data_IF_044318579451
#
_entry.id   IF_044318579451
#
_cell.length_a   1.000
_cell.length_b   1.000
_cell.length_c   1.000
_cell.angle_alpha   90.00
_cell.angle_beta   90.00
_cell.angle_gamma   90.00
#
_symmetry.space_group_name_H-M   'P 1'
#
loop_
_entity.id
_entity.type
_entity.pdbx_description
1 polymer ?
#
# COMPACT_ATOMS: atom_id res chain seq x y z
N UNK A 1 -32.35 31.34 16.76
CA UNK A 1 -33.18 31.72 16.02
C UNK A 1 -33.37 32.20 14.40
N UNK A 2 -33.79 30.87 13.82
CA UNK A 2 -33.72 30.86 12.41
C UNK A 2 -32.43 30.79 11.20
N UNK A 3 -31.61 29.71 10.87
CA UNK A 3 -32.16 29.33 9.87
C UNK A 3 -32.18 29.47 8.33
N UNK A 4 -31.88 28.23 7.55
CA UNK A 4 -32.52 28.74 5.84
C UNK A 4 -30.23 29.05 5.58
N UNK A 5 -29.37 28.16 4.95
CA UNK A 5 -29.66 26.86 3.87
C UNK A 5 -29.35 27.71 2.18
N UNK A 6 -28.51 27.71 1.73
CA UNK A 6 -28.10 27.88 -0.26
C UNK A 6 -27.19 27.14 -0.77
N UNK A 7 -27.44 26.07 -1.41
CA UNK A 7 -26.48 25.37 -2.35
C UNK A 7 -26.12 26.19 -3.33
N UNK A 8 -24.84 26.04 -3.67
CA UNK A 8 -24.52 25.06 -5.27
C UNK A 8 -25.25 26.26 -6.59
N UNK A 9 -24.26 26.65 -6.85
CA UNK A 9 -23.94 26.05 -8.58
C UNK A 9 -23.76 27.52 -9.73
N UNK A 10 -22.65 27.71 -10.15
CA UNK A 10 -22.87 27.78 -11.99
C UNK A 10 -21.40 27.51 -12.26
N UNK A 11 -21.93 26.74 -13.82
CA UNK A 11 -20.43 26.11 -14.47
C UNK A 11 -20.52 27.00 -15.64
N UNK A 12 -19.10 26.86 -15.80
CA UNK A 12 -18.94 27.52 -17.52
C UNK A 12 -19.39 27.58 -18.67
N UNK A 13 -19.54 28.65 -18.77
CA UNK A 13 -19.97 28.76 -20.51
C UNK A 13 -19.12 29.85 -21.33
N UNK A 14 -18.59 29.85 -21.88
CA UNK A 14 -17.89 30.87 -23.55
C UNK A 14 -16.58 30.32 -23.82
N UNK A 15 -16.64 29.41 -25.14
CA UNK A 15 -18.10 29.67 -26.27
C UNK A 15 -16.80 29.54 -27.41
N UNK A 16 -17.20 28.64 -28.41
CA UNK A 16 -16.77 28.71 -30.10
C UNK A 16 -17.89 27.68 -30.43
N UNK A 17 -18.21 28.34 -31.70
CA UNK A 17 -19.51 28.18 -32.61
C UNK A 17 -19.21 27.06 -33.69
N UNK A 18 -19.81 26.48 -34.08
CA UNK A 18 -19.52 25.70 -35.20
C UNK A 18 -21.02 24.50 -35.31
N UNK A 19 -21.59 25.16 -36.61
CA UNK A 19 -22.88 23.94 -36.62
C UNK A 19 -23.05 22.73 -36.78
N UNK A 20 -24.36 22.33 -36.67
CA UNK A 20 -24.70 21.14 -37.31
C UNK A 20 -26.15 20.35 -36.85
N UNK A 21 -27.42 20.90 -37.54
CA UNK A 21 -28.43 20.60 -37.25
C UNK A 21 -29.22 19.13 -37.01
N UNK A 22 -29.68 18.67 -35.80
CA UNK A 22 -30.82 17.85 -36.34
C UNK A 22 -31.46 17.49 -35.19
N UNK A 23 -32.96 17.59 -35.48
CA UNK A 23 -33.94 17.41 -34.06
C UNK A 23 -34.02 15.71 -33.64
N UNK A 24 -34.45 15.51 -32.73
CA UNK A 24 -35.77 14.48 -32.33
C UNK A 24 -36.51 14.85 -30.73
N UNK A 25 -37.26 15.39 -30.55
CA UNK A 25 -37.95 15.07 -29.30
C UNK A 25 -37.90 14.61 -27.96
N UNK A 26 -37.85 15.54 -27.10
CA UNK A 26 -37.99 15.11 -25.56
C UNK A 26 -39.40 14.78 -25.37
N UNK A 27 -39.93 13.65 -25.09
CA UNK A 27 -40.96 12.68 -24.09
C UNK A 27 -40.85 12.90 -22.57
N UNK A 28 -41.31 13.91 -22.08
CA UNK A 28 -41.60 13.56 -20.51
C UNK A 28 -42.45 12.24 -19.91
N UNK A 29 -41.60 11.47 -19.42
CA UNK A 29 -42.17 10.53 -18.42
C UNK A 29 -42.07 10.78 -17.11
N UNK A 30 -42.94 11.20 -15.81
CA UNK A 30 -43.13 11.42 -14.63
C UNK A 30 -43.36 10.17 -14.25
N UNK A 31 -42.97 10.24 -12.59
CA UNK A 31 -43.37 9.16 -11.82
C UNK A 31 -42.26 7.83 -11.59
N UNK A 32 -41.63 7.66 -10.49
CA UNK A 32 -41.06 6.60 -9.87
C UNK A 32 -39.80 6.66 -9.68
N UNK A 33 -38.95 7.25 -8.21
CA UNK A 33 -37.68 7.19 -8.16
C UNK A 33 -37.79 6.45 -7.13
N UNK A 34 -37.70 5.13 -7.27
CA UNK A 34 -36.78 4.40 -6.26
C UNK A 34 -35.53 4.73 -5.84
N UNK A 35 -35.22 4.57 -4.19
CA UNK A 35 -33.85 5.10 -3.36
C UNK A 35 -33.41 3.62 -3.91
N UNK A 36 -31.89 4.33 -3.96
CA UNK A 36 -30.96 3.44 -4.41
C UNK A 36 -30.60 2.44 -2.43
N UNK A 37 -30.52 1.15 -2.57
CA UNK A 37 -30.06 0.35 -2.20
C UNK A 37 -28.88 0.26 -1.17
N UNK A 38 -28.17 1.42 -1.59
CA UNK A 38 -26.82 1.76 -0.90
C UNK A 38 -27.04 2.14 0.57
N UNK A 39 -27.82 2.30 1.28
CA UNK A 39 -28.03 2.70 2.89
C UNK A 39 -28.31 1.45 3.58
N UNK A 40 -28.72 0.24 3.09
CA UNK A 40 -28.71 -0.19 4.35
C UNK A 40 -28.16 -1.73 4.77
N UNK A 41 -26.57 -1.57 4.16
CA UNK A 41 -25.53 -2.06 4.84
C UNK A 41 -24.91 -1.27 5.93
N UNK A 42 -24.92 -0.06 6.24
CA UNK A 42 -24.06 0.91 7.00
C UNK A 42 -24.18 0.86 8.23
N UNK A 43 -26.03 0.08 8.81
CA UNK A 43 -26.19 0.32 9.64
C UNK A 43 -26.39 -0.88 10.97
N UNK A 44 -25.88 -1.86 10.36
CA UNK A 44 -26.08 -3.03 11.18
C UNK A 44 -24.88 -3.47 12.13
N UNK A 45 -23.87 -2.66 12.49
CA UNK A 45 -22.78 -2.69 13.02
C UNK A 45 -22.57 -1.30 14.20
N UNK A 46 -23.21 -1.30 15.19
CA UNK A 46 -23.12 -0.53 16.44
C UNK A 46 -23.77 -1.36 17.74
N UNK A 47 -22.47 -2.06 18.46
CA UNK A 47 -22.92 -2.47 19.78
C UNK A 47 -23.31 -1.24 20.80
N UNK A 48 -24.61 -1.53 21.24
CA UNK A 48 -25.27 -0.90 22.43
C UNK A 48 -24.31 0.08 23.39
N UNK A 49 -22.85 -0.34 23.76
CA UNK A 49 -21.91 0.80 24.28
C UNK A 49 -21.60 1.74 24.05
N UNK A 50 -21.16 1.79 22.58
CA UNK A 50 -21.09 2.99 22.07
C UNK A 50 -22.09 4.40 22.08
N UNK A 51 -23.39 3.57 21.88
CA UNK A 51 -24.19 4.68 22.37
C UNK A 51 -24.55 5.50 23.45
N UNK A 52 -23.71 5.49 24.42
CA UNK A 52 -23.86 5.75 25.70
C UNK A 52 -22.56 6.91 25.94
N UNK A 53 -21.60 6.79 25.06
CA UNK A 53 -20.12 7.82 25.04
C UNK A 53 -20.82 8.90 24.58
N UNK A 54 -21.35 9.02 23.45
CA UNK A 54 -22.09 10.00 22.54
C UNK A 54 -23.39 11.31 22.92
N UNK A 55 -23.82 10.50 24.44
CA UNK A 55 -24.54 11.15 25.47
C UNK A 55 -23.98 12.25 26.49
N UNK A 56 -22.92 11.84 26.72
CA UNK A 56 -22.10 12.95 27.64
C UNK A 56 -21.12 14.04 27.79
N UNK A 57 -21.24 14.91 26.09
CA UNK A 57 -20.30 15.76 26.08
C UNK A 57 -21.36 16.84 25.81
N UNK A 58 -22.63 16.68 26.08
CA UNK A 58 -23.32 18.45 26.22
C UNK A 58 -23.83 18.86 27.03
N UNK A 59 -22.84 19.34 27.97
CA UNK A 59 -23.12 20.25 29.46
C UNK A 59 -21.76 20.88 29.97
N UNK A 60 -21.34 22.32 29.15
CA UNK A 60 -20.70 22.96 29.90
C UNK A 60 -21.32 23.93 29.44
N UNK A 61 -21.56 24.66 30.54
CA UNK A 61 -22.35 26.48 30.49
C UNK A 61 -21.66 27.61 30.28
N UNK A 62 -22.96 28.03 29.90
CA UNK A 62 -22.29 29.71 28.86
C UNK A 62 -22.52 30.62 30.25
N UNK A 63 -21.67 31.59 30.63
CA UNK A 63 -21.63 32.16 31.79
C UNK A 63 -21.46 33.88 30.93
N UNK A 64 -21.50 34.78 31.36
CA UNK A 64 -21.73 36.36 30.71
C UNK A 64 -20.13 36.87 30.64
N UNK A 65 -20.32 37.90 29.45
CA UNK A 65 -19.04 38.63 29.34
C UNK A 65 -19.26 40.13 30.08
N UNK A 66 -18.32 40.86 30.61
CA UNK A 66 -17.61 42.41 30.61
C UNK A 66 -16.68 42.44 30.50
N UNK A 67 -16.22 43.99 30.14
CA UNK A 67 -15.43 44.09 29.42
C UNK A 67 -14.33 45.51 30.17
N UNK A 68 -13.04 45.26 29.38
CA UNK A 68 -11.49 45.96 29.44
C UNK A 68 -10.58 45.45 28.48
N UNK A 69 -10.09 46.48 27.49
CA UNK A 69 -9.59 47.64 27.24
C UNK A 69 -8.30 47.55 26.66
N UNK A 70 -8.16 49.03 25.66
CA UNK A 70 -7.61 48.37 24.77
C UNK A 70 -6.25 49.27 24.80
N UNK A 71 -5.04 48.77 23.84
CA UNK A 71 -4.55 49.64 23.12
C UNK A 71 -3.08 49.44 23.62
N UNK A 72 -2.26 48.78 23.03
CA UNK A 72 -0.97 49.53 22.10
C UNK A 72 0.63 49.23 22.47
N UNK A 73 1.18 48.77 21.90
CA UNK A 73 2.76 48.17 21.77
C UNK A 73 3.52 49.07 20.90
N UNK A 74 5.02 49.69 21.65
CA UNK A 74 5.60 49.98 20.23
C UNK A 74 7.22 48.99 20.49
N UNK A 75 7.57 48.51 19.81
CA UNK A 75 8.70 48.71 18.96
C UNK A 75 10.22 48.55 19.85
N UNK A 76 10.81 47.55 19.55
CA UNK A 76 12.41 47.82 18.47
C UNK A 76 13.66 46.59 18.76
N UNK A 77 13.94 45.86 17.96
CA UNK A 77 15.78 46.34 17.72
C UNK A 77 16.23 45.21 18.30
N UNK A 78 17.16 44.30 17.47
CA UNK A 78 18.77 43.69 16.93
C UNK A 78 19.80 43.38 17.92
N UNK A 79 20.36 42.55 17.84
CA UNK A 79 21.34 42.09 16.93
C UNK A 79 22.28 40.60 17.80
N UNK A 80 22.33 39.62 16.89
CA UNK A 80 23.56 39.26 16.54
C UNK A 80 23.95 38.22 17.24
N UNK A 81 24.62 36.87 17.09
CA UNK A 81 26.43 36.55 17.04
C UNK A 81 26.44 35.46 18.17
N UNK A 82 26.42 34.29 17.81
CA UNK A 82 27.97 33.67 17.65
C UNK A 82 27.30 31.66 17.05
N UNK A 83 28.33 31.12 16.27
CA UNK A 83 28.81 30.34 15.94
C UNK A 83 29.60 29.50 17.00
N UNK A 84 29.28 27.94 17.15
CA UNK A 84 30.08 27.27 17.57
C UNK A 84 30.30 25.72 17.28
N UNK A 85 30.94 25.08 16.41
CA UNK A 85 30.93 24.27 15.93
C UNK A 85 31.07 22.77 16.63
N UNK A 86 30.32 21.69 16.21
CA UNK A 86 31.10 20.76 16.65
C UNK A 86 30.96 19.39 15.66
N UNK A 87 31.19 19.27 14.87
CA UNK A 87 31.29 18.29 13.91
C UNK A 87 32.80 17.05 14.07
N UNK A 88 32.85 16.75 15.15
CA UNK A 88 33.66 15.61 15.59
C UNK A 88 33.51 14.44 16.72
N UNK A 89 31.96 14.71 17.19
CA UNK A 89 31.54 13.74 18.42
C UNK A 89 30.36 12.49 17.32
N UNK A 90 30.00 12.73 16.43
CA UNK A 90 28.61 11.79 15.83
C UNK A 90 29.50 10.77 15.15
N UNK A 91 30.02 10.79 14.23
CA UNK A 91 30.55 9.63 13.97
C UNK A 91 31.01 8.78 14.70
N UNK A 92 31.91 8.44 16.28
CA UNK A 92 31.97 7.67 16.65
C UNK A 92 31.32 6.75 17.62
N UNK A 93 29.74 7.83 17.60
CA UNK A 93 28.87 7.37 18.39
C UNK A 93 27.67 6.77 17.75
N UNK A 94 28.04 6.81 16.64
CA UNK A 94 27.41 6.22 15.06
C UNK A 94 28.10 4.67 15.41
N UNK A 95 29.33 4.55 15.07
CA UNK A 95 30.06 3.59 15.14
C UNK A 95 29.92 2.85 16.11
N UNK A 96 29.66 3.17 17.60
CA UNK A 96 29.39 2.67 18.87
C UNK A 96 27.80 2.15 18.55
N UNK A 97 26.33 3.15 18.37
CA UNK A 97 25.13 2.27 18.17
C UNK A 97 25.28 1.27 17.25
N UNK A 98 25.60 1.06 16.31
CA UNK A 98 25.85 -0.07 15.39
C UNK A 98 26.36 -1.21 16.26
N UNK A 99 26.61 -1.51 17.19
CA UNK A 99 27.38 -2.65 17.54
C UNK A 99 26.51 -2.56 18.94
N UNK A 100 25.42 -2.37 19.21
CA UNK A 100 24.78 -2.07 20.54
C UNK A 100 23.10 -2.58 20.07
N UNK A 101 22.74 -2.54 18.65
CA UNK A 101 21.25 -2.58 18.90
C UNK A 101 20.97 -4.18 18.47
N UNK A 102 21.70 -5.13 19.13
CA UNK A 102 20.95 -6.66 19.13
C UNK A 102 20.97 -7.55 20.11
N UNK A 103 20.04 -6.37 21.18
CA UNK A 103 20.11 -6.80 22.44
C UNK A 103 18.46 -6.53 22.69
N UNK A 104 17.44 -7.23 22.37
CA UNK A 104 16.45 -7.18 23.07
C UNK A 104 14.72 -8.06 22.74
N UNK A 105 14.88 -9.04 23.02
CA UNK A 105 13.18 -9.59 23.19
C UNK A 105 12.24 -10.25 22.32
N UNK A 106 12.43 -11.55 22.38
CA UNK A 106 11.66 -12.54 21.82
C UNK A 106 10.12 -13.22 22.47
N UNK A 107 9.63 -13.53 21.56
CA UNK A 107 8.49 -14.71 22.17
C UNK A 107 8.20 -15.18 20.61
N UNK A 108 8.10 -16.86 20.78
CA UNK A 108 7.41 -17.47 19.45
C UNK A 108 6.10 -17.57 19.61
N UNK A 109 5.59 -17.33 18.68
CA UNK A 109 4.16 -17.68 18.51
C UNK A 109 4.21 -19.54 18.65
N UNK A 110 3.32 -20.59 19.24
CA UNK A 110 3.39 -21.59 19.19
C UNK A 110 2.33 -21.96 18.25
N UNK A 111 3.12 -22.74 16.83
CA UNK A 111 1.56 -23.46 16.02
C UNK A 111 2.29 -24.71 16.61
N UNK A 112 0.93 -25.36 17.55
CA UNK A 112 0.22 -27.07 17.85
C UNK A 112 0.34 -27.35 16.81
N UNK A 113 1.23 -28.52 16.39
CA UNK A 113 1.48 -29.13 15.63
C UNK A 113 1.15 -30.68 16.13
N UNK A 114 0.09 -31.32 16.50
CA UNK A 114 0.34 -32.34 17.39
C UNK A 114 0.71 -33.71 16.50
N UNK A 115 1.65 -34.72 17.28
CA UNK A 115 1.71 -36.37 16.80
C UNK A 115 3.04 -36.68 17.37
N UNK A 116 3.24 -37.70 18.45
CA UNK A 116 3.97 -38.83 18.14
C UNK A 116 4.85 -39.06 19.26
N UNK A 117 4.66 -39.67 19.75
CA UNK A 117 5.66 -40.47 21.56
C UNK A 117 6.94 -41.17 20.70
N UNK A 118 8.02 -40.67 21.46
CA UNK A 118 9.48 -41.27 21.09
C UNK A 118 10.51 -40.76 22.21
N UNK A 119 10.16 -42.09 23.38
CA UNK A 119 11.33 -42.13 24.61
C UNK A 119 12.94 -42.24 23.82
N UNK A 120 14.05 -41.30 24.27
CA UNK A 120 15.46 -41.18 24.19
C UNK A 120 16.24 -40.36 24.93
N UNK A 121 16.68 -41.40 26.24
CA UNK A 121 17.52 -40.58 27.19
C UNK A 121 19.02 -39.76 26.59
N UNK A 122 19.17 -39.41 26.76
CA UNK A 122 20.70 -38.85 26.17
C UNK A 122 21.51 -37.65 26.85
N UNK A 123 22.05 -37.51 28.38
CA UNK A 123 22.65 -36.70 28.53
C UNK A 123 23.68 -36.06 27.75
N UNK A 124 24.33 -34.94 27.24
CA UNK A 124 25.63 -34.54 26.88
C UNK A 124 25.37 -32.71 27.12
N UNK A 125 26.23 -32.53 28.10
CA UNK A 125 26.28 -30.98 28.18
C UNK A 125 27.51 -30.80 27.39
N UNK A 126 27.41 -29.14 26.97
CA UNK A 126 27.81 -28.90 25.67
C UNK A 126 28.20 -27.33 26.07
N UNK A 127 28.74 -26.57 25.17
CA UNK A 127 29.22 -25.14 25.76
C UNK A 127 28.19 -23.89 25.27
N UNK A 128 27.40 -23.14 25.82
CA UNK A 128 26.66 -21.70 25.21
C UNK A 128 27.31 -20.86 24.25
N UNK A 129 27.68 -21.10 23.03
CA UNK A 129 28.44 -20.34 22.30
C UNK A 129 27.32 -19.05 22.13
N UNK A 130 26.96 -17.97 21.94
CA UNK A 130 26.69 -16.90 22.20
C UNK A 130 25.82 -16.58 20.45
N UNK A 131 24.66 -16.68 20.34
CA UNK A 131 23.44 -16.38 19.59
C UNK A 131 24.04 -14.97 18.06
N UNK A 132 24.30 -16.04 16.72
CA UNK A 132 23.77 -15.63 15.55
C UNK A 132 22.37 -14.62 15.45
N UNK A 133 22.22 -13.32 15.08
CA UNK A 133 21.42 -12.95 14.45
C UNK A 133 20.80 -13.46 13.14
N UNK A 134 19.84 -13.84 12.58
CA UNK A 134 19.72 -14.97 11.52
C UNK A 134 19.45 -13.38 10.49
N UNK A 135 19.41 -12.68 9.81
CA UNK A 135 19.19 -12.16 8.85
C UNK A 135 17.50 -12.66 8.40
N UNK A 136 16.55 -11.89 8.37
CA UNK A 136 15.29 -12.81 7.87
C UNK A 136 15.72 -14.04 6.75
N UNK A 137 15.28 -14.80 7.38
CA UNK A 137 15.51 -16.05 7.03
C UNK A 137 15.00 -16.11 5.62
N UNK A 138 15.90 -15.60 4.53
CA UNK A 138 15.34 -16.22 3.21
C UNK A 138 14.28 -17.98 3.38
N UNK A 139 13.15 -17.21 2.85
CA UNK A 139 12.60 -18.26 2.67
C UNK A 139 12.98 -18.97 1.96
N UNK A 140 13.87 -19.73 1.39
CA UNK A 140 13.72 -20.51 -0.09
C UNK A 140 12.81 -20.30 -0.30
N UNK A 141 12.43 -20.49 -2.23
CA UNK A 141 11.35 -20.19 -2.38
C UNK A 141 10.78 -21.68 -2.41
N UNK A 142 11.03 -22.75 -1.50
CA UNK A 142 10.71 -24.21 -1.29
C UNK A 142 9.80 -23.82 0.29
N UNK A 143 9.66 -22.75 0.50
CA UNK A 143 8.11 -22.92 1.61
C UNK A 143 7.01 -22.36 0.63
N UNK A 144 6.64 -23.42 -0.15
CA UNK A 144 6.09 -23.96 -1.34
C UNK A 144 4.56 -22.83 -0.75
N UNK A 145 4.51 -21.99 -2.23
CA UNK A 145 3.20 -21.61 -2.84
C UNK A 145 2.19 -23.18 -2.98
N UNK A 146 1.18 -22.62 -2.36
CA UNK A 146 -0.15 -23.76 -2.67
C UNK A 146 -0.44 -24.36 -3.93
N UNK A 147 -0.78 -25.21 -4.07
CA UNK A 147 -1.39 -26.03 -4.91
C UNK A 147 -2.58 -24.81 -6.07
N UNK A 148 -3.01 -24.90 -7.47
CA UNK A 148 -4.09 -23.60 -7.74
C UNK A 148 -5.11 -24.36 -7.52
N UNK A 149 -5.73 -23.64 -6.77
CA UNK A 149 -7.63 -23.70 -6.38
C UNK A 149 -8.28 -22.58 -7.43
N UNK A 150 -9.45 -23.37 -7.32
CA UNK A 150 -10.67 -22.61 -8.34
C UNK A 150 -10.98 -20.94 -7.78
N UNK A 151 -11.41 -19.99 -8.31
CA UNK A 151 -11.97 -18.71 -7.70
C UNK A 151 -13.28 -19.39 -6.55
N UNK A 152 -13.31 -17.77 -6.40
CA UNK A 152 -14.35 -17.56 -5.54
C UNK A 152 -15.82 -18.34 -6.74
N UNK A 153 -16.81 -18.18 -6.06
CA UNK A 153 -18.57 -18.63 -6.47
C UNK A 153 -18.74 -17.43 -7.35
N UNK A 154 -18.32 -16.02 -6.95
CA UNK A 154 -18.63 -14.95 -7.89
C UNK A 154 -18.00 -15.32 -8.91
N UNK A 155 -16.83 -15.30 -9.67
CA UNK A 155 -16.31 -15.95 -10.50
C UNK A 155 -16.61 -16.86 -11.75
N UNK A 156 -16.50 -18.54 -10.09
CA UNK A 156 -16.96 -19.46 -11.26
C UNK A 156 -18.30 -18.80 -12.03
N UNK A 157 -19.28 -18.12 -11.47
CA UNK A 157 -20.54 -17.71 -12.44
C UNK A 157 -20.35 -16.69 -13.92
N UNK A 158 -19.35 -16.08 -13.55
CA UNK A 158 -19.12 -15.05 -14.47
C UNK A 158 -18.26 -15.91 -15.55
N UNK A 159 -18.75 -15.76 -16.92
CA UNK A 159 -18.67 -16.66 -18.44
C UNK A 159 -17.41 -15.06 -18.52
N UNK A 160 -16.30 -16.19 -18.75
CA UNK A 160 -15.15 -15.31 -19.83
C UNK A 160 -15.46 -15.94 -20.79
N UNK A 161 -15.52 -14.78 -22.03
CA UNK A 161 -15.23 -14.82 -23.47
C UNK A 161 -15.18 -15.60 -24.31
N UNK A 162 -15.22 -16.33 -24.86
CA UNK A 162 -14.36 -17.61 -25.39
C UNK A 162 -13.61 -18.71 -24.30
N UNK A 163 -13.87 -18.83 -23.19
CA UNK A 163 -14.04 -19.79 -22.45
C UNK A 163 -12.35 -19.41 -22.21
N UNK A 164 -12.05 -20.87 -20.92
CA UNK A 164 -10.98 -19.96 -19.97
C UNK A 164 -11.08 -20.58 -18.78
N UNK A 165 -10.58 -20.68 -17.72
CA UNK A 165 -10.57 -20.88 -16.36
C UNK A 165 -9.46 -19.96 -15.37
N UNK A 166 -10.14 -19.58 -14.68
CA UNK A 166 -9.49 -18.47 -13.33
C UNK A 166 -8.94 -19.70 -12.27
N UNK A 167 -7.89 -19.18 -11.49
CA UNK A 167 -7.68 -19.82 -10.39
C UNK A 167 -6.30 -19.04 -9.79
N UNK A 168 -6.79 -19.67 -8.16
CA UNK A 168 -5.92 -18.48 -6.88
C UNK A 168 -4.97 -19.54 -6.61
N UNK A 169 -4.26 -18.88 -5.89
CA UNK A 169 -2.99 -19.79 -5.53
C UNK A 169 -2.21 -18.86 -3.97
N UNK A 170 -2.34 -20.23 -3.21
CA UNK A 170 -1.90 -19.11 -1.84
C UNK A 170 -0.12 -18.79 -1.40
N UNK A 171 0.20 -17.95 -1.20
CA UNK A 171 1.74 -17.41 -1.48
C UNK A 171 2.16 -16.65 -0.02
N UNK A 172 1.33 -16.60 0.35
CA UNK A 172 1.71 -16.65 2.07
C UNK A 172 0.85 -15.30 3.00
N UNK A 173 0.75 -15.15 3.70
CA UNK A 173 0.19 -14.13 4.92
C UNK A 173 0.94 -12.96 5.46
N UNK A 174 0.77 -12.72 7.00
CA UNK A 174 1.15 -11.97 7.63
C UNK A 174 1.50 -10.64 6.90
N UNK A 175 0.77 -9.68 6.27
CA UNK A 175 0.75 -8.41 6.04
C UNK A 175 1.54 -8.51 4.59
N UNK A 176 2.36 -9.70 4.22
CA UNK A 176 3.33 -9.27 3.10
C UNK A 176 2.06 -10.30 1.95
N UNK A 177 1.20 -10.61 2.33
CA UNK A 177 0.47 -11.40 0.73
C UNK A 177 1.16 -11.00 -0.32
N UNK A 178 0.16 -9.07 -0.39
CA UNK A 178 0.44 -8.55 -1.56
C UNK A 178 1.79 -8.99 -2.66
N UNK A 179 3.13 -8.44 -1.70
CA UNK A 179 4.39 -8.50 -2.16
C UNK A 179 4.79 -10.38 -2.38
N UNK A 180 4.39 -11.06 -1.54
CA UNK A 180 4.64 -12.63 -2.08
C UNK A 180 3.69 -13.21 -3.08
N UNK A 181 2.66 -12.86 -3.40
CA UNK A 181 2.19 -12.81 -4.43
C UNK A 181 2.60 -12.33 -5.39
N UNK A 182 3.14 -11.23 -6.04
CA UNK A 182 3.89 -10.56 -6.91
C UNK A 182 4.85 -11.08 -7.35
N UNK A 183 5.99 -11.44 -6.12
CA UNK A 183 6.99 -12.40 -6.30
C UNK A 183 7.07 -13.78 -6.68
N UNK A 184 6.18 -13.96 -6.26
CA UNK A 184 5.64 -15.82 -6.56
C UNK A 184 5.46 -15.53 -8.19
N UNK A 185 4.51 -15.18 -8.98
CA UNK A 185 4.27 -14.39 -9.99
C UNK A 185 5.68 -14.19 -11.23
N UNK A 186 6.47 -13.40 -10.10
CA UNK A 186 7.41 -12.89 -10.79
C UNK A 186 8.49 -13.91 -10.88
N UNK A 187 8.61 -14.79 -10.22
CA UNK A 187 9.50 -16.03 -10.14
C UNK A 187 8.84 -17.09 -11.02
N UNK A 188 7.86 -17.70 -10.87
CA UNK A 188 7.45 -18.52 -11.91
C UNK A 188 7.40 -18.65 -13.23
N UNK A 189 7.62 -16.61 -13.67
CA UNK A 189 7.68 -16.17 -14.77
C UNK A 189 9.13 -15.99 -15.68
N UNK A 190 9.98 -16.38 -14.19
CA UNK A 190 11.49 -16.64 -14.92
C UNK A 190 11.78 -15.06 -15.38
N UNK A 191 10.96 -14.11 -14.45
CA UNK A 191 11.46 -12.69 -14.70
C UNK A 191 12.33 -12.26 -13.71
N UNK A 192 13.53 -11.33 -14.22
CA UNK A 192 14.24 -11.04 -13.04
C UNK A 192 14.24 -9.35 -13.06
N UNK A 193 15.20 -8.19 -12.29
CA UNK A 193 14.90 -7.00 -12.24
C UNK A 193 16.09 -6.67 -12.40
N UNK A 194 17.08 -5.77 -13.83
CA UNK A 194 17.67 -5.40 -13.88
C UNK A 194 17.61 -3.59 -13.60
N UNK A 195 18.34 -2.74 -13.78
CA UNK A 195 18.50 -2.04 -12.22
C UNK A 195 17.48 -1.00 -12.75
N UNK A 196 16.86 -1.24 -13.77
CA UNK A 196 15.73 -0.22 -14.59
C UNK A 196 14.38 -1.02 -15.10
N UNK A 197 13.74 -2.04 -14.96
CA UNK A 197 13.39 -3.04 -15.61
C UNK A 197 12.99 -4.39 -15.32
N UNK A 198 11.80 -5.47 -15.21
CA UNK A 198 11.60 -6.24 -15.37
C UNK A 198 12.19 -7.25 -16.87
N UNK A 199 13.40 -8.04 -16.50
CA UNK A 199 13.72 -8.71 -17.69
C UNK A 199 13.84 -10.18 -17.66
N UNK A 200 13.23 -10.92 -19.02
CA UNK A 200 13.37 -12.34 -18.66
C UNK A 200 15.11 -12.25 -19.20
N UNK A 201 15.40 -13.27 -17.87
CA UNK A 201 16.69 -13.18 -17.71
C UNK A 201 17.67 -14.76 -18.58
N UNK A 202 17.97 -14.70 -19.57
CA UNK A 202 18.86 -16.12 -19.79
C UNK A 202 20.04 -15.32 -19.34
N UNK A 203 21.06 -14.94 -19.03
CA UNK A 203 21.88 -14.53 -17.93
C UNK A 203 22.18 -14.14 -16.29
N UNK A 204 22.60 -14.76 -15.82
CA UNK A 204 22.59 -14.37 -14.25
C UNK A 204 23.45 -13.00 -13.43
N UNK A 205 24.15 -12.51 -14.36
CA UNK A 205 25.20 -11.91 -14.27
C UNK A 205 24.43 -10.27 -13.87
N UNK A 206 24.42 -9.73 -12.91
CA UNK A 206 23.77 -8.26 -12.59
C UNK A 206 22.40 -8.31 -12.27
N UNK A 207 21.34 -9.66 -12.66
CA UNK A 207 20.19 -9.75 -12.19
C UNK A 207 19.58 -10.06 -10.57
N UNK A 208 19.03 -8.94 -10.14
CA UNK A 208 18.65 -8.97 -8.77
C UNK A 208 17.36 -10.00 -8.64
N UNK A 209 17.12 -10.97 -7.67
CA UNK A 209 15.82 -12.00 -7.68
C UNK A 209 15.23 -10.98 -6.35
N UNK A 210 13.61 -10.42 -7.56
CA UNK A 210 12.25 -9.63 -6.88
C UNK A 210 11.97 -10.48 -5.76
N UNK A 211 12.63 -9.82 -4.16
CA UNK A 211 12.52 -10.75 -3.31
C UNK A 211 10.93 -9.20 -2.48
N UNK A 212 10.49 -10.05 -1.50
CA UNK A 212 9.82 -9.43 -0.66
C UNK A 212 10.33 -8.25 -0.10
N UNK A 213 11.10 -8.22 0.43
CA UNK A 213 12.16 -6.75 1.15
C UNK A 213 12.28 -5.48 0.25
N UNK A 214 12.96 -6.21 -1.00
CA UNK A 214 13.14 -5.57 -2.18
C UNK A 214 11.94 -5.08 -2.60
N UNK A 215 10.45 -5.32 -2.96
CA UNK A 215 10.03 -4.47 -3.28
C UNK A 215 9.11 -3.72 -2.15
N UNK A 216 9.47 -4.18 -0.97
CA UNK A 216 8.75 -2.86 0.42
C UNK A 216 9.69 -1.60 0.13
N UNK A 217 10.82 -2.27 -0.05
CA UNK A 217 11.83 -0.83 -0.54
C UNK A 217 11.24 -0.17 -1.48
N UNK A 218 10.95 -1.09 -2.50
CA UNK A 218 10.57 0.21 -3.87
C UNK A 218 9.30 0.55 -3.06
N UNK A 219 8.23 0.23 -2.56
CA UNK A 219 7.21 0.81 -2.29
C UNK A 219 6.79 2.05 -1.12
N UNK A 220 8.12 2.04 0.00
CA UNK A 220 8.87 2.66 0.90
C UNK A 220 9.32 3.80 -0.30
N UNK A 221 10.10 3.84 -0.69
CA UNK A 221 10.83 5.42 -1.90
C UNK A 221 9.75 5.79 -3.00
N UNK A 222 8.88 4.81 -3.58
CA UNK A 222 7.61 5.50 -4.29
C UNK A 222 6.88 6.28 -3.34
N UNK A 223 6.59 6.00 -2.54
CA UNK A 223 5.84 6.86 -1.52
C UNK A 223 6.27 8.04 -1.20
N UNK A 224 7.89 8.14 -0.78
CA UNK A 224 8.11 9.31 -0.51
C UNK A 224 8.88 10.40 -1.80
N UNK A 225 8.80 9.72 -2.69
CA UNK A 225 8.97 10.34 -4.14
C UNK A 225 10.43 10.06 -4.69
N UNK A 226 10.96 8.99 -3.81
CA UNK A 226 12.83 8.79 -4.28
C UNK A 226 12.15 7.57 -5.79
N UNK A 227 13.33 7.98 -6.18
CA UNK A 227 13.85 6.61 -7.50
C UNK A 227 14.60 5.21 -6.62
N UNK A 228 13.87 4.13 -7.54
CA UNK A 228 14.62 2.81 -7.41
C UNK A 228 15.92 2.82 -6.58
N UNK A 229 17.03 3.71 -6.82
CA UNK A 229 18.12 3.93 -7.15
C UNK A 229 19.17 4.66 -5.84
N UNK A 230 17.93 5.66 -5.67
CA UNK A 230 18.01 6.68 -4.62
C UNK A 230 18.21 6.32 -2.99
N UNK A 231 18.94 6.58 -2.41
CA UNK A 231 19.35 6.26 -0.90
C UNK A 231 18.26 6.86 0.08
N UNK A 232 17.72 6.58 0.95
CA UNK A 232 16.46 7.21 1.91
C UNK A 232 17.53 8.06 2.62
N UNK A 233 18.55 8.00 2.79
CA UNK A 233 19.57 9.12 3.52
C UNK A 233 19.38 10.32 2.73
N UNK A 234 19.12 10.36 1.43
CA UNK A 234 18.94 11.73 1.24
C UNK A 234 17.87 12.65 1.45
N UNK A 235 17.35 11.88 2.41
CA UNK A 235 16.01 12.66 2.25
C UNK A 235 16.24 13.56 3.77
N UNK A 236 17.43 13.14 4.39
CA UNK A 236 17.81 14.00 5.40
C UNK A 236 18.73 15.06 5.37
N UNK A 237 19.43 15.30 3.83
CA UNK A 237 20.25 16.12 3.23
C UNK A 237 20.01 17.76 3.48
N UNK A 238 20.58 18.38 4.37
CA UNK A 238 20.09 19.72 4.60
C UNK A 238 20.58 20.72 3.47
N UNK A 239 21.17 20.00 2.37
CA UNK A 239 21.02 20.81 0.70
C UNK A 239 19.87 20.99 0.44
N UNK A 240 18.71 19.82 0.74
CA UNK A 240 17.42 20.08 -0.18
C UNK A 240 17.26 19.64 -1.42
N UNK A 241 18.45 19.12 -2.33
CA UNK A 241 19.09 19.28 -3.34
C UNK A 241 18.54 18.19 -4.61
N UNK A 242 18.42 16.85 -3.59
CA UNK A 242 17.97 15.46 -4.23
C UNK A 242 16.83 15.51 -3.87
N UNK A 243 15.33 15.80 -2.86
CA UNK A 243 14.44 15.79 -2.69
C UNK A 243 13.60 16.84 -3.10
N UNK A 244 13.03 16.18 -4.18
CA UNK A 244 12.46 18.16 -4.93
C UNK A 244 10.91 18.32 -4.25
N UNK A 245 10.80 19.57 -4.82
CA UNK A 245 9.54 20.24 -4.17
C UNK A 245 8.31 19.41 -4.64
N UNK A 246 8.49 18.87 -6.05
CA UNK A 246 7.29 17.77 -6.11
C UNK A 246 6.92 16.88 -5.51
N UNK A 247 8.03 15.93 -5.12
CA UNK A 247 7.87 14.57 -4.47
C UNK A 247 7.67 15.14 -2.98
N UNK A 248 7.79 16.36 -2.37
CA UNK A 248 7.67 16.44 -1.23
C UNK A 248 6.10 16.55 -0.91
N UNK A 249 5.46 17.31 -1.98
CA UNK A 249 4.34 17.58 -2.16
C UNK A 249 3.53 16.54 -2.13
N UNK A 250 3.77 15.51 -3.06
CA UNK A 250 3.33 13.56 -3.68
C UNK A 250 3.37 13.20 -2.19
N UNK A 251 4.38 13.20 -1.47
CA UNK A 251 4.91 12.27 0.00
C UNK A 251 3.95 13.58 0.72
N UNK A 252 3.86 14.35 1.19
CA UNK A 252 2.76 14.99 2.15
C UNK A 252 1.52 14.78 1.86
N UNK A 253 0.65 15.14 0.68
CA UNK A 253 -0.53 14.63 0.20
C UNK A 253 -0.88 12.90 0.75
N UNK A 254 -0.01 12.05 0.15
CA UNK A 254 -0.14 10.61 0.32
C UNK A 254 -0.46 10.59 2.10
N UNK A 255 0.88 11.15 2.75
CA UNK A 255 1.02 10.89 4.21
C UNK A 255 -0.43 11.32 4.94
N UNK A 256 -0.73 12.35 4.62
CA UNK A 256 -1.99 13.06 5.06
C UNK A 256 -3.61 12.27 4.98
N UNK A 257 -3.73 11.71 3.65
CA UNK A 257 -4.30 10.73 3.04
C UNK A 257 -4.49 9.61 3.94
N UNK A 258 -3.08 9.02 4.64
CA UNK A 258 -3.10 7.70 5.61
C UNK A 258 -3.48 8.55 6.76
N UNK A 259 -3.12 9.53 7.45
CA UNK A 259 -3.24 10.21 8.82
C UNK A 259 -4.59 10.08 9.09
N UNK A 260 -5.40 10.44 7.34
CA UNK A 260 -7.12 10.91 7.51
C UNK A 260 -7.57 9.66 7.91
N UNK A 261 -7.23 8.50 6.98
CA UNK A 261 -7.87 6.98 7.04
C UNK A 261 -7.50 6.43 8.74
N UNK A 262 -6.35 6.99 9.12
CA UNK A 262 -6.32 6.34 10.77
C UNK A 262 -7.15 7.30 11.50
N UNK A 263 -7.33 8.09 11.33
CA UNK A 263 -8.66 9.30 11.77
C UNK A 263 -9.92 8.92 11.93
N UNK A 264 -10.28 8.01 10.62
CA UNK A 264 -11.83 7.49 10.34
C UNK A 264 -11.55 6.03 10.62
N UNK A 265 -10.27 5.35 11.31
CA UNK A 265 -10.66 4.09 11.77
C UNK A 265 -10.58 2.99 11.11
N UNK A 266 -10.39 3.48 9.64
CA UNK A 266 -10.27 2.87 8.39
C UNK A 266 -8.46 2.24 8.39
N UNK A 267 -7.73 2.52 8.85
CA UNK A 267 -5.95 2.17 9.12
C UNK A 267 -5.80 1.35 10.34
N UNK A 268 -5.43 -0.07 10.41
CA UNK A 268 -5.90 -0.84 10.96
C UNK A 268 -3.98 -1.51 10.42
N UNK A 269 -3.59 -0.87 9.88
CA UNK A 269 -1.82 -1.20 10.37
C UNK A 269 -1.21 -0.52 11.63
N UNK A 270 0.02 -1.21 12.16
CA UNK A 270 0.65 -1.26 13.33
C UNK A 270 1.13 -0.16 13.61
N UNK A 271 1.52 1.11 12.70
CA UNK A 271 2.30 2.16 12.34
C UNK A 271 1.48 3.32 12.37
N UNK A 272 1.53 4.40 12.94
CA UNK A 272 0.42 5.69 13.16
C UNK A 272 1.00 6.93 12.37
N UNK A 273 0.31 7.15 11.52
CA UNK A 273 0.77 8.29 10.24
C UNK A 273 0.32 9.31 11.13
N UNK A 274 -0.62 9.58 11.95
CA UNK A 274 -1.17 10.90 12.32
C UNK A 274 0.08 11.22 13.31
N UNK A 275 1.08 10.07 14.10
CA UNK A 275 1.63 10.34 15.01
C UNK A 275 2.95 11.02 14.72
N UNK A 276 3.26 10.28 13.39
CA UNK A 276 5.23 10.74 12.66
C UNK A 276 4.55 11.93 11.77
N UNK A 277 3.38 12.36 11.98
CA UNK A 277 2.99 13.38 11.19
C UNK A 277 3.27 15.10 11.86
N UNK A 278 2.49 15.00 13.24
CA UNK A 278 2.55 15.41 14.21
C UNK A 278 3.36 15.58 15.53
N UNK A 279 4.15 14.56 15.52
CA UNK A 279 5.19 14.33 16.52
C UNK A 279 6.61 14.91 16.03
N UNK A 280 7.34 15.49 17.05
CA UNK A 280 8.77 15.45 16.87
C UNK A 280 9.75 14.15 16.46
N UNK A 281 9.10 13.57 17.59
CA UNK A 281 9.92 11.75 17.29
C UNK A 281 9.21 10.85 16.92
N UNK A 282 9.40 9.76 16.54
CA UNK A 282 8.77 8.68 16.09
C UNK A 282 9.75 7.55 16.69
N UNK A 283 9.18 6.06 17.58
CA UNK A 283 9.72 5.23 17.30
C UNK A 283 9.59 3.88 16.58
N UNK A 284 9.88 3.49 15.76
CA UNK A 284 9.43 2.59 14.11
C UNK A 284 8.98 1.46 14.95
N UNK A 285 8.62 0.56 13.63
CA UNK A 285 8.13 -0.75 14.21
C UNK A 285 9.62 -2.02 14.70
N UNK A 286 10.69 -1.40 14.36
CA UNK A 286 12.06 -2.15 14.58
C UNK A 286 12.31 -1.60 15.55
N UNK A 287 12.28 -0.98 16.61
CA UNK A 287 12.64 -0.17 17.60
C UNK A 287 13.55 1.27 17.45
N UNK A 288 13.29 1.88 16.05
CA UNK A 288 14.63 3.30 15.85
C UNK A 288 13.78 3.97 16.39
N UNK A 289 14.86 5.12 16.66
CA UNK A 289 14.10 6.60 16.98
C UNK A 289 14.20 7.83 16.00
N UNK A 290 13.07 8.13 15.40
CA UNK A 290 13.76 8.83 14.45
C UNK A 290 13.18 10.14 14.90
N UNK A 291 13.74 11.16 14.08
CA UNK A 291 13.76 12.60 14.41
C UNK A 291 12.78 13.23 13.07
N UNK A 292 11.54 13.08 13.83
CA UNK A 292 9.67 13.52 12.55
C UNK A 292 10.25 15.32 12.89
N UNK A 293 11.01 16.15 13.36
CA UNK A 293 10.49 17.62 13.51
C UNK A 293 10.72 18.06 12.06
N UNK A 294 11.53 17.44 11.14
CA UNK A 294 11.47 17.91 9.73
C UNK A 294 10.66 17.06 8.52
N UNK A 295 10.36 18.01 7.63
CA UNK A 295 9.75 17.03 6.96
C UNK A 295 10.43 15.34 6.09
N UNK A 296 11.72 15.81 5.89
CA UNK A 296 12.92 15.02 5.78
C UNK A 296 12.39 13.92 6.67
N UNK A 297 12.91 14.18 7.63
CA UNK A 297 12.58 12.63 8.80
C UNK A 297 11.83 12.40 9.30
N UNK A 298 10.23 12.82 8.65
CA UNK A 298 8.83 12.27 8.75
C UNK A 298 8.95 11.41 7.36
N UNK A 299 9.16 11.79 6.61
CA UNK A 299 9.26 11.06 5.01
C UNK A 299 10.08 9.72 5.40
N UNK A 300 11.42 10.02 6.27
CA UNK A 300 11.70 9.10 6.45
C UNK A 300 11.64 7.67 7.60
N UNK A 301 10.36 7.86 8.42
CA UNK A 301 10.14 7.66 9.17
C UNK A 301 8.73 6.72 8.53
N UNK A 302 8.14 6.84 7.74
CA UNK A 302 7.16 6.74 6.95
C UNK A 302 7.60 5.49 5.98
N UNK A 303 8.91 5.83 5.65
CA UNK A 303 9.86 4.95 4.81
C UNK A 303 10.03 3.45 5.09
N UNK A 304 10.94 4.01 6.54
CA UNK A 304 11.35 2.94 7.27
C UNK A 304 10.17 1.74 7.98
N UNK A 305 8.68 2.32 7.95
CA UNK A 305 7.58 1.49 8.50
C UNK A 305 7.05 1.08 6.21
N UNK A 306 7.05 1.26 5.92
CA UNK A 306 6.79 0.33 4.99
C UNK A 306 7.55 -0.41 3.96
N UNK A 307 8.70 0.16 4.38
CA UNK A 307 9.75 -0.97 3.81
C UNK A 307 10.16 -2.04 4.97
N UNK A 308 9.81 -2.45 5.69
CA UNK A 308 9.71 -3.29 6.83
C UNK A 308 8.98 -4.13 6.80
N UNK A 309 9.00 -5.50 6.65
CA UNK A 309 8.46 -6.78 5.92
C UNK A 309 7.70 -7.39 7.17
N UNK A 310 6.73 -8.23 7.02
CA UNK A 310 5.95 -8.77 7.85
C UNK A 310 4.43 -7.77 8.28
N UNK A 311 3.76 -8.21 9.45
CA UNK A 311 2.33 -7.36 9.70
C UNK A 311 2.98 -5.74 10.25
N UNK A 312 3.45 -5.38 10.02
CA UNK A 312 4.03 -3.72 9.86
C UNK A 312 2.66 -2.46 9.31
N UNK A 313 2.43 -3.53 8.08
CA UNK A 313 1.96 -2.44 6.80
C UNK A 313 0.90 -3.45 5.77
N UNK A 314 -0.40 -3.70 5.33
CA UNK A 314 -0.74 -4.35 4.79
C UNK A 314 -0.73 -3.66 2.97
N UNK A 315 -0.60 -4.55 2.33
CA UNK A 315 -0.32 -3.68 0.85
C UNK A 315 -1.75 -3.18 0.94
N UNK A 316 -1.89 -2.29 0.12
CA UNK A 316 -2.65 -1.29 -0.43
C UNK A 316 -2.99 -1.06 -1.97
N UNK A 317 -4.24 -0.84 -2.14
CA UNK A 317 -4.49 -0.25 -3.79
C UNK A 317 -2.55 0.71 -4.24
N UNK A 318 -2.40 1.71 -3.40
CA UNK A 318 -1.55 2.53 -3.28
C UNK A 318 0.21 2.28 -3.54
N UNK A 319 0.05 0.72 -2.92
CA UNK A 319 1.24 -0.31 -3.32
C UNK A 319 1.70 -0.67 -4.42
N UNK A 320 0.15 -0.91 -5.29
CA UNK A 320 0.00 -1.94 -6.19
C UNK A 320 0.30 -0.55 -7.32
N UNK A 321 -0.23 0.59 -7.15
CA UNK A 321 0.09 1.69 -8.06
C UNK A 321 1.73 2.17 -8.40
N UNK A 322 2.60 1.97 -6.99
CA UNK A 322 3.89 2.49 -6.59
C UNK A 322 4.56 0.95 -7.10
N UNK A 323 4.00 0.31 -7.32
CA UNK A 323 4.98 -1.40 -7.80
C UNK A 323 4.83 -1.70 -9.47
N UNK A 324 4.03 -0.50 -9.64
CA UNK A 324 3.66 -0.90 -10.84
C UNK A 324 4.54 -0.16 -11.51
N UNK A 325 4.80 1.12 -11.04
CA UNK A 325 5.93 1.91 -11.49
C UNK A 325 7.24 2.10 -11.20
N UNK A 326 7.63 1.29 -10.43
CA UNK A 326 8.85 0.70 -10.10
C UNK A 326 9.44 -0.49 -10.64
N UNK A 327 8.59 -1.29 -11.09
CA UNK A 327 8.79 -2.59 -11.85
C UNK A 327 8.39 -2.77 -12.51
N UNK A 328 8.16 -1.55 -13.51
CA UNK A 328 7.36 -1.37 -15.01
C UNK A 328 5.98 -2.46 -15.57
N UNK A 329 5.74 -2.91 -14.71
CA UNK A 329 4.40 -3.95 -14.86
C UNK A 329 3.01 -3.32 -14.64
N UNK A 330 1.97 -3.98 -15.20
CA UNK A 330 0.72 -4.08 -15.19
C UNK A 330 0.14 -4.95 -14.26
N UNK A 331 -0.59 -4.67 -13.07
CA UNK A 331 -1.19 -5.83 -12.20
C UNK A 331 -2.67 -5.51 -12.27
N UNK A 332 -3.53 -6.75 -12.56
CA UNK A 332 -4.79 -6.70 -12.81
C UNK A 332 -5.42 -7.61 -11.37
N UNK A 333 -6.39 -6.78 -10.77
CA UNK A 333 -6.35 -7.28 -9.96
C UNK A 333 -8.20 -7.43 -9.59
N UNK A 334 -8.08 -9.40 -9.09
CA UNK A 334 -9.04 -9.85 -9.30
C UNK A 334 -10.05 -10.12 -7.95
N UNK A 335 -11.41 -9.21 -8.00
CA UNK A 335 -11.88 -9.04 -6.86
C UNK A 335 -12.95 -10.58 -5.96
N UNK A 336 -12.54 -10.85 -5.38
CA UNK A 336 -13.21 -12.49 -4.88
C UNK A 336 -14.85 -12.30 -4.37
N UNK A 337 -15.00 -10.69 -4.66
CA UNK A 337 -16.01 -10.35 -3.56
C UNK A 337 -17.38 -10.09 -4.35
N UNK A 338 -16.93 -9.18 -5.50
CA UNK A 338 -17.48 -8.67 -6.54
C UNK A 338 -17.59 -9.88 -7.96
N UNK A 339 -16.31 -10.64 -8.02
CA UNK A 339 -16.36 -10.76 -8.99
C UNK A 339 -15.95 -10.27 -10.27
N UNK A 340 -15.35 -9.30 -10.23
CA UNK A 340 -15.08 -8.60 -11.27
C UNK A 340 -13.13 -7.85 -11.13
N UNK A 341 -12.66 -7.14 -12.27
CA UNK A 341 -11.45 -7.04 -11.90
C UNK A 341 -11.69 -5.38 -10.68
N UNK A 342 -10.96 -5.06 -9.99
CA UNK A 342 -10.71 -4.17 -8.97
C UNK A 342 -10.41 -3.08 -9.82
N UNK A 343 -11.37 -1.83 -9.92
CA UNK A 343 -10.67 -0.91 -10.73
C UNK A 343 -9.85 -0.09 -9.97
N UNK A 344 -8.86 -0.14 -9.86
CA UNK A 344 -7.76 0.77 -9.46
C UNK A 344 -6.64 1.70 -9.90
N UNK A 345 -7.12 1.99 -11.49
CA UNK A 345 -6.64 2.46 -12.06
C UNK A 345 -5.78 2.34 -13.22
N UNK A 346 -5.84 0.64 -13.21
CA UNK A 346 -4.26 -0.51 -14.35
C UNK A 346 -4.49 0.75 -15.18
N UNK A 347 -3.00 1.46 -15.32
CA UNK A 347 -2.78 1.40 -16.76
C UNK A 347 -1.99 0.43 -17.70
N UNK A 348 -3.12 0.59 -18.75
CA UNK A 348 -2.42 -0.41 -20.03
C UNK A 348 -2.00 0.66 -21.00
N UNK A 349 -1.17 1.26 -20.76
CA UNK A 349 0.02 1.94 -21.54
C UNK A 349 1.21 1.55 -21.87
N UNK A 350 2.19 2.16 -23.20
CA UNK A 350 3.17 1.35 -23.56
C UNK A 350 4.02 0.93 -23.07
N UNK A 351 4.37 1.37 -21.69
CA UNK A 351 5.91 1.23 -20.77
C UNK A 351 5.33 -0.24 -20.10
N UNK A 352 3.84 -0.24 -19.90
CA UNK A 352 4.23 -1.88 -19.14
C UNK A 352 4.10 -2.90 -20.33
N UNK A 353 5.12 -3.56 -19.95
CA UNK A 353 5.72 -5.09 -20.56
C UNK A 353 4.86 -5.75 -20.35
N UNK A 354 5.45 -6.25 -19.22
CA UNK A 354 4.15 -7.71 -18.23
C UNK A 354 2.91 -7.25 -17.59
N UNK A 355 1.97 -7.87 -17.58
CA UNK A 355 0.97 -8.13 -16.86
C UNK A 355 1.17 -9.24 -15.84
N UNK A 356 0.53 -8.96 -14.64
CA UNK A 356 0.57 -9.59 -13.28
C UNK A 356 -0.61 -9.66 -12.86
N UNK A 357 -1.37 -11.42 -12.57
CA UNK A 357 -2.74 -11.33 -12.02
C UNK A 357 -2.71 -11.65 -10.64
N UNK A 358 -3.15 -10.85 -10.21
CA UNK A 358 -3.47 -11.08 -8.54
C UNK A 358 -4.73 -11.03 -8.09
N UNK A 359 -5.14 -12.01 -7.17
CA UNK A 359 -6.68 -12.10 -6.73
C UNK A 359 -6.67 -11.45 -4.68
N UNK A 360 -7.69 -10.46 -4.69
CA UNK A 360 -8.13 -10.09 -3.56
C UNK A 360 -9.22 -10.99 -2.93
N UNK A 361 -8.76 -11.10 -2.16
CA UNK A 361 -9.64 -12.10 -1.00
C UNK A 361 -10.32 -11.43 0.11
N UNK A 362 -11.40 -11.27 0.23
CA UNK A 362 -12.46 -10.71 1.18
C UNK A 362 -11.74 -9.61 1.61
N UNK A 363 -11.73 -8.47 1.14
CA UNK A 363 -10.98 -7.19 1.22
C UNK A 363 -10.25 -6.99 2.34
N UNK A 364 -9.13 -8.40 2.01
CA UNK A 364 -8.18 -8.21 3.55
C UNK A 364 -6.81 -8.92 3.02
N UNK A 365 -6.80 -10.21 1.89
CA UNK A 365 -5.80 -10.36 1.66
C UNK A 365 -5.75 -11.07 -0.16
N UNK A 366 -4.17 -11.19 -0.27
CA UNK A 366 -3.49 -11.18 -1.44
C UNK A 366 -3.29 -12.45 -1.67
N UNK A 367 -3.69 -12.98 -3.00
CA UNK A 367 -3.67 -14.23 -3.56
C UNK A 367 -2.95 -14.04 -4.93
N UNK A 368 -1.56 -15.09 -5.43
CA UNK A 368 -1.52 -14.86 -7.26
C UNK A 368 -2.58 -15.67 -7.74
N UNK A 369 -2.78 -14.98 -8.89
CA UNK A 369 -4.03 -15.08 -10.22
C UNK A 369 -3.89 -16.27 -10.94
N UNK A 370 -4.08 -16.69 -12.06
CA UNK A 370 -3.77 -17.80 -12.81
C UNK A 370 -4.97 -18.22 -13.79
N UNK A 371 -5.05 -17.76 -15.09
CA UNK A 371 -5.46 -18.16 -16.39
C UNK A 371 -5.02 -19.21 -16.88
N UNK A 372 -5.81 -20.05 -17.12
CA UNK A 372 -6.05 -21.47 -17.98
C UNK A 372 -6.20 -21.20 -19.28
N UNK A 373 -6.08 -21.42 -20.49
CA UNK A 373 -6.86 -21.20 -21.85
C UNK A 373 -7.37 -22.31 -22.35
N UNK A 374 -8.96 -21.60 -22.75
CA UNK A 374 -9.59 -23.37 -22.75
C UNK A 374 -8.66 -24.12 -24.67
N UNK A 375 -9.38 -25.01 -24.80
CA UNK A 375 -8.77 -25.55 -26.09
C UNK A 375 -7.67 -26.30 -26.63
N UNK A 376 -6.62 -26.07 -25.31
CA UNK A 376 -5.59 -27.04 -25.58
C UNK A 376 -5.72 -28.72 -25.04
N UNK A 377 -5.97 -29.59 -25.82
CA UNK A 377 -6.20 -30.97 -25.51
C UNK A 377 -4.74 -31.43 -24.62
N UNK A 378 -4.93 -32.00 -23.36
CA UNK A 378 -4.36 -31.83 -21.92
C UNK A 378 -4.25 -31.35 -21.14
N UNK A 379 -5.14 -30.17 -21.22
CA UNK A 379 -5.03 -28.72 -19.76
C UNK A 379 -3.99 -28.03 -20.06
N UNK A 380 -4.27 -27.00 -20.40
CA UNK A 380 -3.19 -25.71 -20.65
C UNK A 380 -2.46 -25.72 -19.56
N UNK A 381 -1.38 -25.29 -19.40
CA UNK A 381 -0.84 -24.56 -18.44
C UNK A 381 -0.97 -23.66 -17.74
N UNK A 382 -1.90 -23.10 -16.03
CA UNK A 382 -2.13 -21.86 -15.36
C UNK A 382 -0.84 -21.20 -14.80
N UNK A 383 -1.36 -19.71 -16.00
CA UNK A 383 0.14 -18.92 -15.88
C UNK A 383 -0.98 -17.59 -14.98
N UNK A 384 -0.10 -16.55 -14.60
CA UNK A 384 -0.11 -15.74 -14.09
C UNK A 384 0.24 -14.58 -14.33
N UNK A 385 1.57 -14.76 -15.20
CA UNK A 385 1.81 -13.47 -15.84
C UNK A 385 2.18 -13.86 -17.27
N UNK A 386 1.82 -12.69 -18.06
CA UNK A 386 2.35 -12.23 -19.27
C UNK A 386 2.45 -10.72 -20.06
N UNK A 387 3.16 -11.28 -21.04
CA UNK A 387 3.66 -10.57 -22.03
C UNK A 387 2.41 -9.69 -21.99
N UNK A 388 2.73 -7.92 -22.57
CA UNK A 388 1.44 -7.49 -22.96
C UNK A 388 1.12 -8.27 -24.31
N UNK A 389 1.77 -8.44 -25.56
CA UNK A 389 1.26 -9.05 -26.30
C UNK A 389 0.72 -10.80 -26.15
N UNK A 390 0.92 -11.47 -25.56
CA UNK A 390 0.78 -12.45 -25.00
C UNK A 390 -0.49 -12.20 -23.79
N UNK A 391 -1.27 -11.59 -23.71
CA UNK A 391 -2.43 -11.26 -22.88
C UNK A 391 -3.17 -11.76 -23.17
N UNK A 392 -4.27 -12.92 -22.56
CA UNK A 392 -5.22 -13.50 -22.71
C UNK A 392 -6.58 -12.31 -23.55
N UNK A 393 -7.09 -12.24 -25.00
CA UNK A 393 -8.59 -11.41 -25.22
C UNK A 393 -9.35 -11.60 -24.10
N UNK A 394 -9.04 -12.04 -23.39
CA UNK A 394 -10.55 -12.43 -21.71
C UNK A 394 -10.24 -11.61 -21.46
N UNK A 395 -9.09 -11.84 -20.52
CA UNK A 395 -8.55 -10.78 -19.69
C UNK A 395 -8.36 -9.28 -20.15
N UNK A 396 -8.50 -9.07 -21.03
CA UNK A 396 -8.12 -7.63 -21.88
C UNK A 396 -9.67 -7.21 -21.55
N UNK A 397 -10.67 -8.28 -22.29
CA UNK A 397 -11.98 -7.66 -22.22
C UNK A 397 -12.86 -7.56 -21.17
N UNK A 398 -12.12 -8.13 -19.97
CA UNK A 398 -12.59 -8.26 -18.60
C UNK A 398 -12.74 -6.41 -18.19
N UNK A 399 -11.16 -6.38 -18.02
CA UNK A 399 -10.75 -4.78 -17.70
C UNK A 399 -11.24 -4.23 -18.18
N UNK A 400 -11.10 -3.93 -20.00
CA UNK A 400 -12.13 -3.10 -20.53
C UNK A 400 -13.80 -3.11 -20.31
N UNK A 401 -14.04 -4.15 -19.55
CA UNK A 401 -15.70 -4.36 -19.22
C UNK A 401 -15.54 -3.19 -17.43
N UNK A 402 -14.89 -4.23 -16.68
CA UNK A 402 -15.38 -3.63 -15.56
C UNK A 402 -14.81 -2.03 -15.26
N UNK A 403 -13.66 -1.73 -16.09
CA UNK A 403 -12.97 -0.31 -15.73
C UNK A 403 -13.11 0.75 -16.56
N UNK A 404 -13.92 0.92 -17.36
CA UNK A 404 -14.75 1.83 -18.34
C UNK A 404 -13.80 3.13 -18.03
N UNK A 405 -13.13 3.31 -18.99
CA UNK A 405 -12.39 4.49 -19.34
C UNK A 405 -11.22 4.67 -19.35
N UNK A 406 -10.21 3.40 -18.98
CA UNK A 406 -8.51 3.27 -18.95
C UNK A 406 -7.95 2.85 -20.24
N UNK A 407 -9.05 2.46 -20.90
CA UNK A 407 -8.43 2.17 -22.23
C UNK A 407 -8.57 3.07 -23.36
N UNK A 408 -7.37 4.02 -23.29
CA UNK A 408 -7.09 5.28 -24.31
C UNK A 408 -5.99 5.42 -24.83
#
# INVERSE_FOLDING_TARGET
>A
MWLVVGMVGSVYARGTMGGGDSLWKWKCIREGRQEPLFLRGALRWFSLKQIKWLRGVADVETGPLSPVGSSVAPFARLRSLRLFRRRHCTERLWALLRQKSLICCTQPARCDGGGGDGDGDGDRHGEETASRTEPCRFWGLGAGCGAWQRMSRAWERRRLPGGGRLFRKECGGDGDCLFRSLAAGIADAGLRWDSCDLQLSSSKIGTRSVSVGFMREMVAKGFVGLAPDQALESLLSDEGAEWSEGARAEFRERAEILAAMELSGEWLDRFSPSAILQGGRYMTSSGEIVDTSSEGGKALAFALELSTCGNVHWGTELDVGLLEDALGVGVVVLSSETGRVYNHGVKFDRKRRHFILIYYLDGIHYQLAGFQESGRSGGGEVRSVFSRKSLPQQIRALVEEDCKGTFA
#
